data_IF_986109547539
#
_entry.id   IF_986109547539
#
_cell.length_a   1.000
_cell.length_b   1.000
_cell.length_c   1.000
_cell.angle_alpha   90.00
_cell.angle_beta   90.00
_cell.angle_gamma   90.00
#
_symmetry.space_group_name_H-M   'P 1'
#
loop_
_entity.id
_entity.type
_entity.pdbx_description
1 polymer ?
#
# COMPACT_ATOMS: atom_id res chain seq x y z
N UNK A 1 -8.98 2.56 28.27
CA UNK A 1 -9.99 2.16 27.21
C UNK A 1 -9.50 3.25 26.13
N UNK A 2 -9.89 2.66 25.08
CA UNK A 2 -10.22 3.74 23.77
C UNK A 2 -10.42 5.03 23.91
N UNK A 3 -9.64 6.13 24.10
CA UNK A 3 -10.36 7.82 24.44
C UNK A 3 -9.83 8.74 23.83
N UNK A 4 -9.44 9.87 23.97
CA UNK A 4 -8.89 10.62 22.61
C UNK A 4 -7.15 11.11 22.92
N UNK A 5 -6.92 10.68 24.10
CA UNK A 5 -5.34 9.86 24.03
C UNK A 5 -5.08 8.94 23.60
N UNK A 6 -6.02 7.94 22.99
CA UNK A 6 -5.12 6.55 22.65
C UNK A 6 -5.28 7.46 21.09
N UNK A 7 -6.65 8.18 20.70
CA UNK A 7 -6.51 8.46 18.74
C UNK A 7 -5.09 9.84 18.71
N UNK A 8 -4.78 10.53 19.79
CA UNK A 8 -3.51 11.22 19.78
C UNK A 8 -1.88 10.29 19.91
N UNK A 9 -1.99 9.65 20.62
CA UNK A 9 -0.83 8.62 20.14
C UNK A 9 -0.69 8.12 19.45
N UNK A 10 -1.75 7.25 18.64
CA UNK A 10 -1.92 6.71 17.58
C UNK A 10 -1.83 7.55 16.50
N UNK A 11 -2.14 9.19 16.30
CA UNK A 11 -1.63 9.81 15.35
C UNK A 11 0.01 10.14 15.27
N UNK A 12 0.13 10.28 16.38
CA UNK A 12 1.75 10.84 16.59
C UNK A 12 2.23 9.54 16.06
N UNK A 13 2.34 8.30 16.65
CA UNK A 13 3.08 7.20 16.01
C UNK A 13 2.85 6.70 14.73
N UNK A 14 1.92 6.75 13.74
CA UNK A 14 1.82 6.83 12.37
C UNK A 14 2.27 8.22 11.51
N UNK A 15 2.38 9.13 11.87
CA UNK A 15 2.97 10.05 11.19
C UNK A 15 5.15 9.81 11.43
N UNK A 16 5.13 9.77 13.02
CA UNK A 16 6.78 9.07 12.91
C UNK A 16 7.11 7.90 12.05
N UNK A 17 6.50 6.99 12.02
CA UNK A 17 6.83 5.71 11.64
C UNK A 17 6.38 5.88 10.23
N UNK A 18 5.43 6.35 9.75
CA UNK A 18 4.95 6.78 8.19
C UNK A 18 5.94 7.53 7.74
N UNK A 19 6.58 8.66 8.32
CA UNK A 19 7.57 9.71 7.66
C UNK A 19 8.98 9.07 7.14
N UNK A 20 9.38 8.48 8.48
CA UNK A 20 10.57 7.53 8.18
C UNK A 20 10.69 6.33 7.59
N UNK A 21 9.76 5.51 7.53
CA UNK A 21 9.23 4.62 5.99
C UNK A 21 9.40 5.17 4.67
N UNK A 22 8.15 6.64 4.88
CA UNK A 22 8.80 6.74 2.78
C UNK A 22 9.60 7.50 2.89
N UNK A 23 10.84 8.08 3.79
CA UNK A 23 12.27 8.96 3.56
C UNK A 23 12.74 7.43 3.07
N UNK A 24 12.85 6.18 4.28
CA UNK A 24 13.29 5.04 3.96
C UNK A 24 13.25 4.50 2.21
N UNK A 25 11.85 4.35 1.86
CA UNK A 25 11.57 3.73 0.96
C UNK A 25 12.34 4.45 -0.62
N UNK A 26 11.81 5.80 -0.44
CA UNK A 26 12.77 6.99 -1.55
C UNK A 26 13.91 6.79 -1.66
N UNK A 27 14.41 6.36 -0.61
CA UNK A 27 16.42 6.89 -0.62
C UNK A 27 16.61 5.16 -0.77
N UNK A 28 16.09 4.30 -0.68
CA UNK A 28 16.71 2.96 -1.42
C UNK A 28 16.38 2.67 -2.59
N UNK A 29 14.83 2.95 -3.03
CA UNK A 29 14.59 2.84 -4.12
C UNK A 29 15.64 3.54 -4.91
N UNK A 30 16.11 4.87 -4.90
CA UNK A 30 17.09 5.70 -5.69
C UNK A 30 18.63 5.14 -5.68
N UNK A 31 18.70 4.60 -4.45
CA UNK A 31 20.25 4.13 -4.14
C UNK A 31 20.12 3.10 -5.09
N UNK A 32 19.26 2.05 -5.86
CA UNK A 32 19.87 0.90 -6.08
C UNK A 32 19.59 1.40 -7.72
N UNK A 33 18.56 2.34 -7.85
CA UNK A 33 18.90 2.97 -9.61
C UNK A 33 20.07 3.77 -10.15
N UNK A 34 20.63 4.62 -8.88
CA UNK A 34 21.72 4.80 -9.14
C UNK A 34 23.03 4.43 -9.25
N UNK A 35 22.67 2.75 -8.19
CA UNK A 35 23.83 1.87 -8.31
C UNK A 35 23.66 0.79 -9.92
N UNK A 36 22.85 0.78 -10.78
CA UNK A 36 23.06 0.18 -11.56
C UNK A 36 22.82 1.48 -12.57
N UNK A 37 22.38 2.45 -12.86
CA UNK A 37 23.30 3.46 -13.62
C UNK A 37 24.77 3.94 -13.69
N UNK A 38 25.55 3.33 -12.67
CA UNK A 38 26.73 4.06 -12.28
C UNK A 38 27.47 2.64 -12.99
N UNK A 39 27.08 1.57 -12.76
CA UNK A 39 27.21 -0.16 -13.59
C UNK A 39 27.36 0.34 -15.03
N UNK A 40 26.25 1.14 -15.36
CA UNK A 40 25.73 1.22 -16.77
C UNK A 40 26.57 2.16 -17.80
N UNK A 41 27.71 2.79 -16.81
CA UNK A 41 28.39 4.20 -16.78
C UNK A 41 29.95 3.62 -17.26
N UNK A 42 30.08 2.45 -17.06
CA UNK A 42 31.11 1.58 -17.48
C UNK A 42 32.14 0.92 -15.68
N UNK A 43 31.35 1.41 -14.50
CA UNK A 43 32.35 0.90 -13.82
C UNK A 43 31.72 -0.76 -13.59
N UNK A 44 32.30 -1.16 -12.34
CA UNK A 44 32.22 -2.52 -12.24
C UNK A 44 31.93 -3.46 -13.38
N UNK A 45 32.22 -3.38 -14.15
CA UNK A 45 32.60 -3.98 -15.95
C UNK A 45 31.54 -3.53 -16.73
N UNK A 46 30.94 -2.89 -16.53
CA UNK A 46 29.82 -2.16 -17.05
C UNK A 46 28.63 -2.79 -17.73
N UNK A 47 27.87 -2.39 -18.54
CA UNK A 47 26.55 -3.12 -19.07
C UNK A 47 26.82 -4.72 -19.50
N UNK A 48 25.85 -5.71 -18.80
CA UNK A 48 25.96 -6.86 -19.67
C UNK A 48 26.86 -8.22 -18.01
N UNK A 49 27.81 -7.14 -17.50
CA UNK A 49 28.59 -8.19 -16.35
C UNK A 49 27.41 -8.32 -15.42
N UNK A 50 28.09 -9.26 -14.17
CA UNK A 50 27.29 -9.98 -12.98
C UNK A 50 26.55 -8.78 -12.28
N UNK A 51 27.80 -7.86 -11.89
CA UNK A 51 27.49 -7.06 -11.27
C UNK A 51 26.26 -5.96 -11.83
N UNK A 52 25.95 -5.77 -13.34
CA UNK A 52 25.00 -4.89 -14.17
C UNK A 52 23.73 -5.81 -13.52
N UNK A 53 23.84 -7.45 -14.04
CA UNK A 53 22.83 -8.08 -13.96
C UNK A 53 21.75 -8.16 -12.61
N UNK A 54 22.79 -7.92 -11.55
CA UNK A 54 22.79 -7.66 -9.97
C UNK A 54 21.87 -6.29 -9.64
N UNK A 55 22.49 -5.52 -10.33
CA UNK A 55 21.94 -4.15 -9.81
C UNK A 55 20.76 -4.03 -10.61
N UNK A 56 20.69 -4.65 -11.56
CA UNK A 56 19.03 -4.41 -12.23
C UNK A 56 17.73 -5.29 -11.79
N UNK A 57 18.12 -6.37 -10.99
CA UNK A 57 17.02 -6.70 -10.15
C UNK A 57 17.03 -5.76 -8.80
N UNK A 58 18.26 -5.29 -8.34
CA UNK A 58 18.04 -4.69 -6.90
C UNK A 58 16.91 -3.16 -7.54
N UNK A 59 17.17 -2.78 -8.43
CA UNK A 59 16.25 -1.80 -9.39
C UNK A 59 14.87 -1.77 -9.36
N UNK A 60 14.63 -3.62 -10.16
CA UNK A 60 13.35 -3.69 -10.58
C UNK A 60 12.86 -4.26 -8.95
N UNK A 61 13.27 -4.30 -7.21
CA UNK A 61 12.78 -4.63 -6.48
C UNK A 61 12.35 -2.92 -5.64
N UNK A 62 13.07 -1.87 -6.21
CA UNK A 62 13.38 -0.38 -5.98
C UNK A 62 12.54 -0.15 -6.94
N UNK A 63 12.10 -0.07 -7.99
CA UNK A 63 10.88 0.62 -8.71
C UNK A 63 9.63 0.83 -7.64
N UNK A 64 9.05 -0.07 -7.04
CA UNK A 64 7.86 -0.40 -6.14
C UNK A 64 7.91 0.51 -5.37
N UNK A 65 9.05 0.76 -4.41
CA UNK A 65 9.81 1.71 -3.43
C UNK A 65 9.66 3.06 -3.85
N UNK A 66 10.37 3.45 -4.88
CA UNK A 66 11.03 5.04 -5.34
C UNK A 66 9.29 5.39 -5.88
N UNK A 67 8.79 4.87 -6.80
CA UNK A 67 7.48 5.28 -7.33
C UNK A 67 6.44 5.44 -7.19
N UNK A 68 6.38 4.11 -6.31
CA UNK A 68 4.48 3.95 -5.71
C UNK A 68 4.71 3.86 -4.30
N UNK A 69 5.12 3.03 -3.29
CA UNK A 69 4.97 2.64 -1.57
C UNK A 69 5.46 4.44 -0.96
N UNK A 70 6.64 4.64 -1.54
CA UNK A 70 7.57 6.09 -0.46
C UNK A 70 6.43 6.92 -1.12
N UNK A 71 6.20 7.87 -2.37
CA UNK A 71 4.96 8.71 -2.57
C UNK A 71 3.69 8.64 -2.01
N UNK A 72 3.42 7.22 -1.87
CA UNK A 72 1.59 7.28 -1.76
C UNK A 72 1.92 7.66 -0.13
N UNK A 73 2.89 7.37 1.00
CA UNK A 73 2.65 7.10 2.03
C UNK A 73 2.87 8.85 2.72
N UNK A 74 2.81 9.71 1.90
CA UNK A 74 2.57 11.32 2.43
C UNK A 74 0.87 11.51 2.29
N UNK A 75 0.69 11.60 1.22
CA UNK A 75 -0.97 11.33 0.90
C UNK A 75 -1.69 10.56 2.26
N UNK A 76 -1.24 9.17 2.22
CA UNK A 76 -1.93 7.94 3.25
C UNK A 76 -2.19 8.82 4.75
N UNK A 77 -0.87 9.40 4.98
CA UNK A 77 -0.76 9.84 6.49
C UNK A 77 -1.78 11.09 6.45
N UNK A 78 -1.76 12.26 5.27
CA UNK A 78 -2.31 12.61 5.34
C UNK A 78 -4.30 12.97 5.64
N UNK A 79 -4.67 12.22 4.77
CA UNK A 79 -6.11 11.10 4.54
C UNK A 79 -6.44 11.00 6.30
N UNK A 80 -5.12 10.00 7.09
CA UNK A 80 -5.30 9.41 8.21
C UNK A 80 -5.64 10.53 9.31
N UNK A 81 -4.70 11.64 9.31
CA UNK A 81 -4.85 12.67 9.93
C UNK A 81 -6.03 13.42 10.23
N UNK A 82 -6.41 13.45 8.49
CA UNK A 82 -7.76 14.39 8.30
C UNK A 82 -9.04 13.63 8.98
N UNK A 83 -9.18 12.62 8.76
CA UNK A 83 -10.08 11.64 9.25
C UNK A 83 -10.51 11.76 10.58
N UNK A 84 -9.19 11.44 11.32
CA UNK A 84 -9.02 11.12 12.62
C UNK A 84 -9.45 12.49 13.40
N UNK A 85 -9.07 13.94 12.55
CA UNK A 85 -9.59 14.70 13.52
C UNK A 85 -11.31 15.59 13.28
N UNK A 86 -11.51 14.41 11.82
CA UNK A 86 -13.27 14.70 11.64
C UNK A 86 -14.22 14.31 12.98
N UNK A 87 -13.08 13.13 13.06
CA UNK A 87 -14.00 12.14 13.71
C UNK A 87 -13.93 12.35 15.64
N UNK A 88 -12.65 13.78 15.77
CA UNK A 88 -12.37 13.77 16.90
C UNK A 88 -13.52 14.38 17.79
N UNK A 89 -14.29 15.58 17.85
CA UNK A 89 -15.43 16.01 18.19
C UNK A 89 -16.60 15.00 18.81
N UNK A 90 -17.12 14.26 17.86
CA UNK A 90 -18.20 12.91 18.39
C UNK A 90 -17.16 12.09 19.46
N UNK A 91 -16.29 12.04 19.13
CA UNK A 91 -15.21 11.16 20.34
C UNK A 91 -15.15 11.63 21.51
N UNK A 92 -15.09 12.76 21.99
CA UNK A 92 -15.23 13.76 23.04
C UNK A 92 -16.49 14.00 23.63
N UNK A 93 -17.57 14.11 22.80
CA UNK A 93 -18.99 14.88 23.26
C UNK A 93 -19.93 13.30 23.59
N UNK A 94 -19.64 12.51 23.06
CA UNK A 94 -19.99 10.95 23.25
C UNK A 94 -19.40 10.54 24.85
N UNK A 95 -18.24 11.30 25.02
CA UNK A 95 -17.47 10.16 25.89
C UNK A 95 -18.25 9.42 27.51
N UNK A 96 -18.73 10.17 27.93
CA UNK A 96 -19.90 10.28 29.04
C UNK A 96 -20.95 9.49 28.70
N UNK A 97 -21.57 9.02 27.43
CA UNK A 97 -22.71 8.28 26.87
C UNK A 97 -22.16 7.02 26.31
N UNK A 98 -22.00 6.04 27.19
CA UNK A 98 -21.60 4.61 26.62
C UNK A 98 -22.67 3.75 26.40
N UNK A 99 -23.77 4.03 26.17
CA UNK A 99 -25.01 3.62 25.50
C UNK A 99 -25.25 3.89 24.19
N UNK A 100 -24.73 5.36 23.74
CA UNK A 100 -24.80 5.89 22.93
C UNK A 100 -23.36 5.39 21.64
N UNK A 101 -22.26 5.08 22.41
CA UNK A 101 -20.96 4.59 21.94
C UNK A 101 -20.94 3.52 21.28
N UNK A 102 -21.84 2.39 22.60
CA UNK A 102 -21.92 0.90 21.76
C UNK A 102 -23.13 0.27 20.97
N UNK A 103 -24.14 1.41 20.63
CA UNK A 103 -24.92 1.93 19.57
C UNK A 103 -24.41 2.18 18.27
N UNK A 104 -23.55 2.98 18.41
CA UNK A 104 -22.39 3.63 16.94
C UNK A 104 -21.81 2.45 16.64
N UNK A 105 -20.92 1.97 17.65
CA UNK A 105 -20.18 0.84 17.06
C UNK A 105 -20.52 -0.17 16.65
N UNK A 106 -21.95 -0.89 17.27
CA UNK A 106 -22.18 -2.06 16.98
C UNK A 106 -23.04 -1.82 15.44
N UNK A 107 -23.68 -0.80 14.91
CA UNK A 107 -24.43 -0.23 13.91
C UNK A 107 -22.71 -0.10 12.70
N UNK A 108 -21.72 0.74 13.19
CA UNK A 108 -20.95 0.69 12.42
C UNK A 108 -20.40 -0.56 12.02
N UNK A 109 -20.22 -1.95 12.96
CA UNK A 109 -20.11 -3.08 12.83
C UNK A 109 -20.92 -3.63 11.47
N UNK A 110 -22.23 -3.76 12.09
CA UNK A 110 -23.37 -4.16 11.10
C UNK A 110 -22.92 -3.72 9.55
N UNK A 111 -22.95 -2.62 9.06
CA UNK A 111 -22.84 -1.06 8.34
C UNK A 111 -21.64 -2.06 7.11
N UNK A 112 -20.69 -2.39 8.02
CA UNK A 112 -19.48 -2.69 7.36
C UNK A 112 -19.20 -4.31 7.47
N UNK A 113 -19.19 -4.97 7.94
CA UNK A 113 -19.86 -6.38 7.70
C UNK A 113 -21.21 -6.80 6.05
N UNK A 114 -22.30 -5.89 6.74
CA UNK A 114 -22.91 -6.13 5.37
C UNK A 114 -22.32 -5.65 3.91
N UNK A 115 -21.93 -4.34 4.52
CA UNK A 115 -20.68 -3.97 2.54
C UNK A 115 -19.85 -4.69 2.12
N UNK A 116 -18.83 -5.94 3.30
CA UNK A 116 -18.12 -6.57 2.60
C UNK A 116 -18.64 -7.73 2.48
N UNK A 117 -19.61 -8.10 3.36
CA UNK A 117 -20.41 -9.30 2.52
C UNK A 117 -21.23 -8.77 0.94
N UNK A 118 -21.63 -8.22 0.94
CA UNK A 118 -22.42 -7.39 -0.40
C UNK A 118 -21.12 -7.21 -1.63
N UNK A 119 -19.82 -7.17 -1.09
CA UNK A 119 -18.57 -6.41 -1.95
C UNK A 119 -18.37 -7.72 -2.34
N UNK A 120 -18.26 -9.02 -1.09
CA UNK A 120 -18.00 -10.15 -2.02
C UNK A 120 -19.05 -10.86 -3.13
N UNK A 121 -20.19 -10.29 -2.84
CA UNK A 121 -21.51 -11.13 -3.64
C UNK A 121 -21.08 -10.26 -5.42
N UNK A 122 -20.50 -8.81 -5.49
CA UNK A 122 -20.30 -8.17 -6.59
C UNK A 122 -19.03 -8.88 -7.22
N UNK A 123 -18.48 -9.38 -6.43
CA UNK A 123 -16.78 -10.42 -7.57
C UNK A 123 -16.94 -11.51 -8.25
N UNK A 124 -18.43 -12.08 -8.11
CA UNK A 124 -19.31 -13.47 -8.71
C UNK A 124 -19.49 -12.95 -9.88
N UNK A 125 -19.52 -11.83 -10.72
CA UNK A 125 -19.49 -11.33 -11.77
C UNK A 125 -18.75 -11.08 -12.94
N UNK A 126 -17.34 -11.03 -12.56
CA UNK A 126 -16.34 -11.17 -13.81
C UNK A 126 -15.52 -12.35 -13.93
N UNK A 127 -16.00 -13.05 -14.37
CA UNK A 127 -15.50 -14.50 -14.88
C UNK A 127 -16.29 -14.55 -16.24
N UNK A 128 -15.98 -14.14 -17.92
CA UNK A 128 -16.61 -14.26 -18.33
C UNK A 128 -15.77 -13.87 -19.81
N UNK A 129 -14.79 -14.91 -19.67
CA UNK A 129 -14.25 -14.53 -21.77
C UNK A 129 -12.57 -14.70 -21.10
N UNK A 130 -12.26 -15.54 -20.94
CA UNK A 130 -10.57 -16.04 -21.05
C UNK A 130 -10.46 -17.65 -20.90
N UNK A 131 -10.93 -18.10 -22.23
CA UNK A 131 -10.59 -19.55 -22.27
C UNK A 131 -9.02 -18.95 -22.96
N UNK A 132 -8.42 -19.79 -22.74
CA UNK A 132 -6.86 -20.06 -22.26
C UNK A 132 -7.12 -21.31 -23.96
N UNK A 133 -6.63 -20.54 -25.45
CA UNK A 133 -6.56 -21.16 -26.05
C UNK A 133 -4.81 -21.93 -26.36
N UNK A 134 -4.34 -22.65 -25.48
CA UNK A 134 -3.22 -23.15 -25.73
C UNK A 134 -2.50 -23.80 -26.78
N UNK A 135 -1.64 -23.56 -27.21
CA UNK A 135 -0.56 -24.42 -28.11
C UNK A 135 -0.49 -24.47 -29.55
N UNK A 136 0.73 -24.39 -30.27
CA UNK A 136 1.04 -24.90 -31.60
C UNK A 136 1.94 -26.02 -31.46
N UNK A 137 1.06 -27.31 -32.07
CA UNK A 137 1.65 -28.37 -32.34
C UNK A 137 1.73 -28.42 -33.75
N UNK A 138 2.82 -29.56 -34.24
CA UNK A 138 3.28 -29.16 -35.63
C UNK A 138 3.01 -30.15 -36.81
N UNK A 139 2.74 -29.91 -37.65
CA UNK A 139 2.86 -30.63 -38.63
C UNK A 139 1.74 -31.72 -39.13
N UNK A 140 0.92 -31.60 -40.64
CA UNK A 140 1.32 -32.92 -41.69
C UNK A 140 0.13 -32.56 -43.11
N UNK A 141 1.04 -32.47 -43.99
CA UNK A 141 0.66 -32.68 -45.28
C UNK A 141 -0.48 -31.49 -45.88
N UNK A 142 -0.20 -31.16 -46.95
CA UNK A 142 0.29 -31.12 -48.41
C UNK A 142 1.12 -30.56 -49.22
#
# INVERSE_FOLDING_TARGET
GINFYALGAFLAAVILTGQLMANFLSNSGGAWDNAKKYIEDGHEGGKGSDAHKAAVIGDTVGDPFKDTAGPALNPLIKVMNLISLLILPAVINLQDNDAARFTIAGVATVILGAAIMFSKRSHAGLDLGTEGESTPAAASSV
#
